data_IF_468238480800
#
_entry.id   IF_468238480800
#
_cell.length_a   1.000
_cell.length_b   1.000
_cell.length_c   1.000
_cell.angle_alpha   90.00
_cell.angle_beta   90.00
_cell.angle_gamma   90.00
#
_symmetry.space_group_name_H-M   'P 1'
#
loop_
_entity.id
_entity.type
_entity.pdbx_description
1 polymer ?
#
# COMPACT_ATOMS: atom_id res chain seq x y z
N UNK A 1 -73.69 23.61 -5.55
CA UNK A 1 -73.08 24.98 -4.38
C UNK A 1 -71.81 24.88 -4.11
N UNK A 2 -70.88 25.78 -4.24
CA UNK A 2 -69.47 26.25 -4.84
C UNK A 2 -68.60 25.72 -4.03
N UNK A 3 -67.42 26.12 -4.48
CA UNK A 3 -65.87 25.37 -4.08
C UNK A 3 -66.06 27.06 -2.88
N UNK A 4 -64.39 27.10 -2.30
CA UNK A 4 -63.38 26.70 -2.05
C UNK A 4 -62.46 26.91 -0.92
N UNK A 5 -60.96 26.84 -0.75
CA UNK A 5 -59.87 27.53 0.00
C UNK A 5 -59.20 27.03 1.32
N UNK A 6 -58.00 26.42 1.43
CA UNK A 6 -56.88 26.79 1.27
C UNK A 6 -56.21 27.18 2.67
N UNK A 7 -55.28 26.52 2.93
CA UNK A 7 -54.33 26.81 4.26
C UNK A 7 -53.02 26.27 4.26
N UNK A 8 -51.82 26.70 3.28
CA UNK A 8 -50.93 28.26 3.57
C UNK A 8 -49.87 27.08 4.68
N UNK A 9 -49.04 27.49 3.92
CA UNK A 9 -47.65 26.85 4.80
C UNK A 9 -47.17 27.92 6.33
N UNK A 10 -46.76 27.17 7.13
CA UNK A 10 -45.52 28.27 8.23
C UNK A 10 -44.69 27.43 8.54
N UNK A 11 -43.16 28.13 8.15
CA UNK A 11 -42.06 27.46 8.90
C UNK A 11 -41.80 28.14 10.27
N UNK A 12 -41.17 27.29 11.11
CA UNK A 12 -41.02 28.12 12.25
C UNK A 12 -39.36 28.17 12.13
N UNK A 13 -38.64 29.21 12.14
CA UNK A 13 -37.23 29.24 12.06
C UNK A 13 -37.03 30.19 13.48
N UNK A 14 -36.43 29.11 14.44
CA UNK A 14 -35.37 29.76 15.68
C UNK A 14 -34.44 30.37 15.39
N UNK A 15 -34.34 31.88 16.23
CA UNK A 15 -33.62 32.75 16.11
C UNK A 15 -32.76 32.43 17.76
N UNK A 16 -31.99 32.68 17.55
CA UNK A 16 -30.32 33.14 19.13
C UNK A 16 -29.73 34.44 18.36
N UNK A 17 -30.16 35.31 18.79
CA UNK A 17 -29.34 36.23 18.98
C UNK A 17 -28.56 36.94 20.09
N UNK A 18 -27.41 37.72 19.88
CA UNK A 18 -26.28 38.22 21.03
C UNK A 18 -25.06 37.49 20.91
N UNK A 19 -23.67 38.35 20.97
CA UNK A 19 -23.93 40.05 20.68
C UNK A 19 -22.17 39.64 21.30
N UNK A 20 -21.48 40.76 20.81
CA UNK A 20 -20.00 41.24 21.39
C UNK A 20 -18.40 40.77 20.50
N UNK A 21 -18.04 42.15 20.15
CA UNK A 21 -16.24 42.26 19.86
C UNK A 21 -16.01 42.19 21.33
N UNK A 22 -14.93 42.40 21.05
CA UNK A 22 -13.81 43.78 19.88
C UNK A 22 -12.24 43.11 19.71
N UNK A 23 -11.49 44.15 19.08
CA UNK A 23 -10.22 44.53 19.27
C UNK A 23 -9.16 43.58 18.04
N UNK A 24 -8.67 45.01 17.40
CA UNK A 24 -7.21 44.29 16.70
C UNK A 24 -5.71 44.43 17.44
N UNK A 25 -5.22 44.02 16.94
CA UNK A 25 -3.73 45.03 16.93
C UNK A 25 -3.08 44.46 15.16
N UNK A 26 -2.19 45.57 14.72
CA UNK A 26 -1.58 45.55 14.27
C UNK A 26 -0.61 46.81 14.88
N UNK A 27 0.72 46.72 15.41
CA UNK A 27 1.48 47.37 15.36
C UNK A 27 3.08 46.70 15.67
N UNK A 28 3.56 46.99 14.36
CA UNK A 28 5.20 47.21 14.77
C UNK A 28 5.49 47.96 15.73
N UNK A 29 7.64 47.05 16.42
CA UNK A 29 8.38 48.28 16.57
C UNK A 29 9.56 47.74 17.16
N UNK A 30 10.75 47.96 16.90
CA UNK A 30 12.25 47.69 17.28
C UNK A 30 12.12 48.11 18.53
N UNK A 31 13.77 47.90 19.28
CA UNK A 31 14.81 48.55 19.75
C UNK A 31 14.43 47.25 21.20
N UNK A 32 15.71 47.04 21.50
CA UNK A 32 17.01 47.09 21.98
C UNK A 32 17.39 47.32 23.10
N UNK A 33 18.46 47.01 23.23
CA UNK A 33 19.16 47.01 24.71
C UNK A 33 19.54 46.04 25.75
N UNK A 34 21.01 45.73 25.96
CA UNK A 34 21.83 45.84 26.92
C UNK A 34 21.24 45.62 28.18
N UNK A 35 21.61 45.03 29.40
CA UNK A 35 23.02 45.38 30.26
C UNK A 35 22.91 44.63 30.99
N UNK A 36 24.48 43.68 31.41
CA UNK A 36 24.51 43.50 32.84
C UNK A 36 24.33 43.30 33.90
N UNK A 37 24.71 42.71 35.02
CA UNK A 37 24.71 42.19 36.17
C UNK A 37 25.80 40.84 36.34
N UNK A 38 26.89 41.08 36.87
CA UNK A 38 27.84 41.39 37.48
C UNK A 38 27.95 40.93 39.25
N UNK A 39 29.63 39.85 39.20
CA UNK A 39 29.65 39.49 40.36
C UNK A 39 29.36 38.44 40.72
N UNK A 40 30.64 37.49 41.68
CA UNK A 40 31.15 37.67 42.09
C UNK A 40 32.46 36.46 42.52
N UNK A 41 33.00 35.80 42.85
CA UNK A 41 34.39 35.25 43.63
C UNK A 41 34.06 34.10 44.59
N UNK A 42 34.79 33.12 44.44
CA UNK A 42 35.91 32.47 45.21
C UNK A 42 36.50 31.70 44.63
N UNK A 43 38.13 31.74 45.16
CA UNK A 43 39.45 31.53 45.37
C UNK A 43 39.12 29.76 45.94
N UNK A 44 40.22 29.00 45.42
CA UNK A 44 40.31 27.64 46.06
C UNK A 44 41.53 26.68 45.14
N UNK A 45 42.62 26.97 45.49
CA UNK A 45 44.36 26.46 45.27
C UNK A 45 44.08 24.86 45.76
N UNK A 46 44.39 23.92 45.17
CA UNK A 46 45.47 22.86 45.25
C UNK A 46 46.30 22.26 44.18
N UNK A 47 47.52 22.55 44.73
CA UNK A 47 48.10 21.72 43.37
C UNK A 47 48.69 20.54 43.93
N UNK A 48 48.84 18.97 43.14
CA UNK A 48 49.56 18.25 42.77
C UNK A 48 49.64 17.23 41.67
N UNK A 49 50.29 17.06 40.45
CA UNK A 49 50.79 15.74 40.35
C UNK A 49 50.10 14.14 40.25
N UNK A 50 50.47 13.42 39.08
CA UNK A 50 50.39 12.37 38.47
C UNK A 50 49.34 12.46 37.51
N UNK A 51 49.53 11.55 35.92
CA UNK A 51 50.97 10.79 35.45
C UNK A 51 50.25 9.45 35.16
N UNK A 52 50.33 9.10 34.17
CA UNK A 52 50.26 7.88 33.32
C UNK A 52 49.09 7.50 32.24
N UNK A 53 49.49 7.56 30.77
CA UNK A 53 48.34 6.91 30.37
C UNK A 53 48.94 6.85 28.53
N UNK A 54 49.77 6.91 28.28
CA UNK A 54 50.09 7.16 26.93
C UNK A 54 51.27 5.87 26.70
N UNK A 55 50.46 4.85 26.12
CA UNK A 55 50.80 3.36 25.64
C UNK A 55 50.95 3.17 24.18
N UNK A 56 51.65 4.43 23.81
CA UNK A 56 52.28 3.88 21.95
C UNK A 56 53.81 3.25 22.37
N UNK A 57 53.72 2.03 22.73
CA UNK A 57 54.90 1.46 22.56
C UNK A 57 55.66 0.50 21.64
N UNK A 58 56.20 2.36 20.92
CA UNK A 58 57.20 2.28 19.76
C UNK A 58 58.64 1.58 20.03
N UNK A 59 58.95 0.16 20.54
CA UNK A 59 59.94 -0.10 21.02
C UNK A 59 61.11 0.88 20.22
N UNK A 60 62.17 1.67 21.01
CA UNK A 60 62.65 2.55 21.02
C UNK A 60 63.65 2.18 19.72
N UNK A 61 64.38 3.11 18.73
CA UNK A 61 64.55 3.23 17.58
C UNK A 61 66.16 3.07 18.60
N UNK A 62 66.88 1.69 18.44
CA UNK A 62 68.36 2.47 19.18
C UNK A 62 68.69 2.84 17.92
N UNK A 63 69.93 4.29 18.60
CA UNK A 63 70.64 4.68 17.75
C UNK A 63 71.81 3.59 17.58
N UNK A 64 71.94 3.46 15.93
CA UNK A 64 72.44 2.28 15.36
C UNK A 64 74.40 3.06 16.15
N UNK A 65 75.16 1.86 16.77
CA UNK A 65 76.53 2.39 17.06
C UNK A 65 77.36 2.63 15.31
N UNK A 66 78.05 3.29 15.72
CA UNK A 66 78.78 3.87 14.12
C UNK A 66 79.65 1.97 13.83
N UNK A 67 79.34 1.19 13.06
CA UNK A 67 79.59 0.51 12.56
C UNK A 67 79.16 -0.80 13.10
N UNK A 68 78.33 -1.13 13.86
CA UNK A 68 77.95 -2.45 14.17
C UNK A 68 76.61 -2.51 13.97
N UNK A 69 76.50 -4.19 13.22
CA UNK A 69 74.80 -4.84 13.05
C UNK A 69 74.10 -4.56 13.99
N UNK A 70 72.72 -4.77 13.21
CA UNK A 70 71.86 -4.82 14.78
C UNK A 70 71.87 -5.78 15.55
N UNK A 71 70.91 -5.56 16.34
CA UNK A 71 70.36 -6.72 17.52
C UNK A 71 69.05 -7.40 16.88
N UNK A 72 69.96 -8.52 17.18
CA UNK A 72 68.82 -10.02 16.32
C UNK A 72 67.43 -9.45 16.37
N UNK A 73 66.91 -9.67 14.87
CA UNK A 73 65.43 -9.22 15.19
C UNK A 73 65.60 -7.57 14.34
N UNK A 74 66.56 -6.65 14.75
CA UNK A 74 66.59 -5.94 13.91
C UNK A 74 66.58 -5.28 12.96
N UNK A 75 66.49 -4.50 11.56
CA UNK A 75 67.34 -4.53 10.15
C UNK A 75 67.76 -2.87 10.47
N UNK A 76 69.20 -2.92 9.97
CA UNK A 76 69.59 -1.53 9.55
C UNK A 76 68.60 -0.84 8.64
N UNK A 77 68.14 0.08 8.92
CA UNK A 77 67.30 1.13 8.11
C UNK A 77 68.50 2.88 8.09
N UNK A 78 69.00 2.70 6.74
CA UNK A 78 69.89 4.40 7.05
C UNK A 78 71.19 4.10 8.64
N UNK A 79 70.54 4.52 9.30
CA UNK A 79 71.24 4.74 10.78
C UNK A 79 70.66 4.34 11.92
N UNK A 80 69.52 4.04 11.96
CA UNK A 80 69.02 3.54 12.94
C UNK A 80 68.51 1.55 12.88
N UNK A 81 68.38 1.02 13.57
CA UNK A 81 67.84 -0.03 13.87
C UNK A 81 66.53 -0.34 14.41
N UNK A 82 65.47 -1.32 13.38
CA UNK A 82 64.20 -0.94 13.09
C UNK A 82 63.79 -2.21 13.12
N UNK A 83 62.22 -2.42 13.58
CA UNK A 83 61.80 -3.56 13.55
C UNK A 83 60.70 -3.77 12.24
N UNK A 84 61.40 -4.13 11.48
CA UNK A 84 60.37 -4.45 10.35
C UNK A 84 59.20 -5.17 10.41
N UNK A 85 58.80 -6.14 11.76
CA UNK A 85 57.66 -6.75 11.65
C UNK A 85 56.70 -5.60 12.96
N UNK A 86 56.78 -4.76 13.27
CA UNK A 86 55.64 -3.87 14.41
C UNK A 86 55.88 -2.36 14.03
N UNK A 87 57.26 -1.94 13.21
CA UNK A 87 57.02 -0.65 13.12
C UNK A 87 56.36 -0.18 11.95
N UNK A 88 55.32 0.91 12.47
CA UNK A 88 54.67 1.45 11.32
C UNK A 88 55.28 2.34 10.43
N UNK A 89 56.16 3.09 10.75
CA UNK A 89 57.54 3.81 9.41
C UNK A 89 58.27 2.66 8.68
N UNK A 90 58.30 1.88 9.11
CA UNK A 90 59.76 1.07 8.35
C UNK A 90 58.78 -0.24 8.10
N UNK A 91 57.61 -0.84 7.65
CA UNK A 91 56.92 -1.96 8.16
C UNK A 91 57.65 -2.85 6.75
N UNK A 92 57.98 -3.66 7.13
CA UNK A 92 58.76 -5.18 6.06
C UNK A 92 59.58 -4.87 5.02
N UNK A 93 59.69 -3.47 5.12
CA UNK A 93 61.02 -3.01 4.41
C UNK A 93 61.58 -1.35 5.14
N UNK A 94 62.83 -0.98 4.84
CA UNK A 94 62.93 0.14 5.35
C UNK A 94 62.61 1.53 4.53
N UNK A 95 61.80 2.71 5.04
CA UNK A 95 61.32 3.62 4.78
C UNK A 95 59.81 3.50 4.19
N UNK A 96 59.35 2.00 4.21
CA UNK A 96 58.04 1.93 3.99
C UNK A 96 56.83 2.07 4.91
N UNK A 97 56.54 3.63 5.30
CA UNK A 97 55.27 4.19 6.04
C UNK A 97 54.18 3.28 5.81
N UNK A 98 53.56 3.43 6.63
CA UNK A 98 51.59 2.82 6.72
C UNK A 98 51.06 3.68 6.47
N UNK A 99 50.14 3.53 5.45
CA UNK A 99 49.08 4.23 5.14
C UNK A 99 48.15 4.16 5.94
N UNK A 100 47.61 5.02 7.17
CA UNK A 100 46.31 4.90 7.82
C UNK A 100 44.85 4.77 6.96
N UNK A 101 44.02 4.24 6.77
CA UNK A 101 42.59 4.83 6.17
C UNK A 101 42.37 6.15 7.07
N UNK A 102 41.43 6.49 6.13
CA UNK A 102 40.66 7.88 6.72
C UNK A 102 39.94 7.41 7.78
N UNK A 103 40.33 8.06 9.48
CA UNK A 103 39.66 7.52 10.57
C UNK A 103 40.01 6.76 11.53
N UNK A 104 41.21 6.12 11.13
CA UNK A 104 41.83 5.00 11.53
C UNK A 104 43.49 5.26 11.99
N UNK A 105 43.96 4.48 12.17
CA UNK A 105 45.67 4.24 12.32
C UNK A 105 45.73 3.03 11.28
N UNK A 106 47.49 3.51 11.37
CA UNK A 106 47.46 1.99 10.51
C UNK A 106 48.86 1.38 11.31
N UNK A 107 48.69 0.09 11.85
CA UNK A 107 49.98 -0.83 12.46
C UNK A 107 50.39 -1.62 11.54
N UNK A 108 51.64 -2.12 12.14
CA UNK A 108 52.29 -3.58 11.18
C UNK A 108 52.74 -4.17 11.97
N UNK A 109 52.06 -5.20 11.36
CA UNK A 109 51.58 -6.79 11.51
C UNK A 109 52.63 -7.67 10.82
N UNK A 110 53.26 -8.64 11.50
CA UNK A 110 54.35 -9.04 10.71
C UNK A 110 54.92 -8.84 9.72
N UNK A 111 55.47 -7.28 9.44
CA UNK A 111 55.70 -6.91 8.27
C UNK A 111 54.69 -6.64 7.22
N UNK A 112 53.69 -6.81 7.34
CA UNK A 112 52.54 -6.57 6.67
C UNK A 112 51.63 -4.82 7.35
N UNK A 113 51.81 -3.59 6.50
CA UNK A 113 50.83 -2.76 6.47
C UNK A 113 49.31 -3.03 6.99
N UNK A 114 48.61 -2.91 8.17
CA UNK A 114 47.09 -3.28 8.28
C UNK A 114 46.47 -1.81 9.02
N UNK A 115 45.42 -1.28 8.48
CA UNK A 115 44.72 -0.66 8.91
C UNK A 115 43.65 -0.96 10.00
N UNK A 116 43.37 -0.37 11.20
CA UNK A 116 42.98 -0.34 12.48
C UNK A 116 41.72 0.89 12.20
N UNK A 117 40.51 0.53 12.42
CA UNK A 117 39.45 1.23 12.35
C UNK A 117 39.05 1.30 14.05
N UNK A 118 38.78 2.31 14.57
CA UNK A 118 37.86 3.03 15.77
C UNK A 118 36.80 1.04 16.19
N UNK A 119 36.58 0.78 17.72
CA UNK A 119 35.52 0.36 17.50
C UNK A 119 33.90 0.80 16.98
N UNK A 120 33.55 -0.48 16.53
CA UNK A 120 32.28 -0.71 15.66
C UNK A 120 32.47 0.01 14.45
N UNK A 121 33.93 0.15 13.62
CA UNK A 121 34.02 0.50 12.76
C UNK A 121 34.86 -0.92 11.89
N UNK A 122 34.47 -0.52 10.34
CA UNK A 122 35.37 -1.62 9.34
C UNK A 122 36.15 -0.64 8.28
N UNK A 123 37.01 -0.71 7.85
CA UNK A 123 37.85 -0.45 6.80
C UNK A 123 37.05 -1.00 5.75
N UNK A 124 36.50 0.17 5.31
CA UNK A 124 35.66 -0.06 3.62
C UNK A 124 36.47 1.07 2.60
N UNK A 125 37.53 0.17 2.31
CA UNK A 125 38.45 0.78 0.72
C UNK A 125 38.83 2.19 1.71
N UNK A 126 39.88 2.27 2.30
CA UNK A 126 40.70 3.18 3.14
C UNK A 126 40.05 3.96 3.81
N UNK A 127 38.79 3.71 4.28
CA UNK A 127 37.94 4.56 4.78
C UNK A 127 37.33 3.82 6.07
N UNK A 128 37.43 4.36 7.01
CA UNK A 128 36.72 3.52 8.70
C UNK A 128 35.12 4.15 8.66
N UNK A 129 34.29 3.09 8.33
CA UNK A 129 32.76 3.64 8.18
C UNK A 129 32.19 2.26 9.33
N UNK A 130 31.09 3.15 9.93
CA UNK A 130 30.58 2.05 10.70
C UNK A 130 29.63 1.04 10.24
N UNK A 131 29.64 0.13 10.75
CA UNK A 131 28.84 -1.18 10.06
C UNK A 131 28.40 -2.04 11.42
N UNK A 132 27.47 -3.14 10.84
CA UNK A 132 26.66 -3.66 12.18
C UNK A 132 25.58 -3.59 12.69
N UNK A 133 25.36 -2.20 12.17
CA UNK A 133 23.89 -1.65 12.70
C UNK A 133 22.96 -2.17 11.75
N UNK A 134 21.80 -2.43 13.01
CA UNK A 134 20.54 -2.69 11.94
C UNK A 134 19.77 -1.66 10.26
N UNK A 135 19.91 -2.06 9.54
CA UNK A 135 19.08 -1.72 8.26
C UNK A 135 18.00 -2.50 7.70
N UNK A 136 16.83 -1.74 6.99
CA UNK A 136 16.11 -2.12 6.36
C UNK A 136 16.53 -2.03 5.38
N UNK A 137 15.83 -2.84 4.14
CA UNK A 137 15.06 -2.11 2.41
C UNK A 137 13.91 -3.11 1.87
N UNK A 138 13.33 -1.98 1.01
CA UNK A 138 12.26 -2.77 0.65
C UNK A 138 11.09 -1.99 1.46
N UNK A 139 10.07 -1.94 0.69
CA UNK A 139 8.69 -1.42 0.78
C UNK A 139 7.74 -2.60 1.32
N UNK A 140 6.82 -2.80 2.07
CA UNK A 140 5.55 -3.55 1.93
C UNK A 140 5.74 -5.13 2.64
N UNK A 141 5.78 -5.72 2.32
CA UNK A 141 6.02 -7.25 2.75
C UNK A 141 7.57 -7.77 1.81
N UNK A 142 8.02 -7.11 1.02
CA UNK A 142 9.36 -6.83 0.64
C UNK A 142 10.41 -6.70 1.62
N UNK A 143 9.92 -5.91 2.75
CA UNK A 143 10.83 -5.17 3.52
C UNK A 143 12.07 -6.10 4.22
N UNK A 144 12.96 -6.26 4.05
CA UNK A 144 14.22 -7.24 4.70
C UNK A 144 14.91 -6.68 5.61
N UNK A 145 14.85 -6.95 6.97
CA UNK A 145 15.88 -6.47 7.97
C UNK A 145 17.52 -7.20 7.45
N UNK A 146 18.55 -6.51 7.54
CA UNK A 146 19.76 -6.70 7.94
C UNK A 146 20.50 -5.85 8.93
N UNK A 147 22.03 -6.12 8.44
CA UNK A 147 23.07 -5.11 9.06
C UNK A 147 23.91 -4.68 8.14
N UNK A 148 24.02 -3.12 8.34
CA UNK A 148 25.00 -2.35 7.06
C UNK A 148 26.48 -3.20 7.33
N UNK A 149 26.87 -3.08 5.88
CA UNK A 149 27.95 -3.61 5.55
C UNK A 149 28.77 -2.81 4.37
N UNK A 150 30.34 -2.85 4.20
CA UNK A 150 31.12 -2.16 3.21
C UNK A 150 30.24 -2.47 1.87
N UNK A 151 30.38 -0.81 1.35
CA UNK A 151 30.37 -0.98 -0.08
C UNK A 151 30.76 -0.40 -0.98
N UNK A 152 31.45 -0.52 -2.10
CA UNK A 152 32.55 0.24 -3.18
C UNK A 152 32.51 1.52 -3.02
N UNK A 153 31.53 2.24 -2.38
CA UNK A 153 31.09 3.63 -2.35
C UNK A 153 30.61 4.21 -1.13
N UNK A 154 30.83 3.27 -0.07
CA UNK A 154 30.26 3.87 1.39
C UNK A 154 29.62 2.49 2.33
N UNK A 155 28.83 2.42 2.90
CA UNK A 155 28.15 1.31 3.44
C UNK A 155 26.66 1.19 2.79
N UNK A 156 26.31 0.36 2.94
CA UNK A 156 25.01 -0.73 2.11
C UNK A 156 23.97 -1.89 3.12
N UNK A 157 22.69 -1.86 2.91
CA UNK A 157 22.34 -2.72 3.45
C UNK A 157 23.00 -4.38 3.44
N UNK A 158 23.39 -5.37 4.33
CA UNK A 158 23.62 -6.44 3.85
C UNK A 158 22.71 -7.74 3.29
N UNK A 159 21.64 -6.98 2.98
CA UNK A 159 20.35 -7.99 2.38
C UNK A 159 19.82 -7.14 1.29
N UNK A 160 19.27 -7.94 0.26
CA UNK A 160 18.24 -7.42 -0.83
C UNK A 160 17.25 -7.38 -0.37
N UNK A 161 16.09 -6.32 -0.67
CA UNK A 161 14.59 -6.54 -0.86
C UNK A 161 13.74 -7.74 -1.62
N UNK A 162 12.74 -8.15 -0.84
CA UNK A 162 12.13 -8.98 -1.21
C UNK A 162 11.51 -8.78 -2.55
N UNK A 163 11.37 -10.39 -3.21
CA UNK A 163 11.39 -9.58 -4.89
C UNK A 163 9.04 -9.59 -4.54
N UNK A 164 8.86 -8.36 -6.04
CA UNK A 164 7.14 -7.99 -5.66
C UNK A 164 6.44 -9.26 -6.27
N UNK A 165 5.56 -9.18 -5.37
CA UNK A 165 4.53 -10.24 -5.88
C UNK A 165 3.67 -9.52 -6.93
N UNK A 166 2.39 -10.43 -6.88
CA UNK A 166 1.38 -9.56 -7.17
C UNK A 166 0.49 -9.08 -6.16
N UNK A 167 -0.32 -8.38 -6.75
CA UNK A 167 -1.45 -7.66 -5.69
C UNK A 167 -2.41 -8.51 -5.22
N UNK A 168 -2.25 -8.85 -3.98
CA UNK A 168 -3.74 -9.60 -4.31
C UNK A 168 -4.37 -9.08 -2.38
N UNK A 169 -6.32 -8.50 -2.83
CA UNK A 169 -6.62 -7.74 -1.69
C UNK A 169 -6.39 -8.61 -0.03
N UNK A 170 -5.52 -8.35 0.45
CA UNK A 170 -4.92 -8.49 1.93
C UNK A 170 -4.31 -7.65 2.88
N UNK A 171 -4.76 -6.44 2.75
CA UNK A 171 -3.80 -5.51 3.06
C UNK A 171 -2.54 -5.34 3.11
N UNK A 172 -2.06 -5.36 2.30
CA UNK A 172 -0.48 -5.60 2.29
C UNK A 172 0.38 -5.09 1.25
N UNK A 173 1.41 -4.60 1.01
CA UNK A 173 1.89 -4.03 -0.30
C UNK A 173 2.84 -5.44 -0.63
N UNK A 174 1.86 -6.49 -1.76
CA UNK A 174 2.94 -7.31 -2.22
C UNK A 174 3.68 -7.22 -3.28
N UNK A 175 3.64 -6.17 -3.78
CA UNK A 175 4.16 -5.92 -5.44
C UNK A 175 5.84 -4.56 -5.17
N UNK A 176 5.13 -4.20 -4.12
CA UNK A 176 6.41 -3.02 -2.73
C UNK A 176 6.52 -1.85 -3.52
N UNK A 177 5.68 -1.53 -4.39
CA UNK A 177 5.28 0.32 -4.99
C UNK A 177 5.00 1.42 -3.80
N UNK A 178 5.00 1.00 -2.77
CA UNK A 178 4.52 1.27 -1.44
C UNK A 178 3.21 2.10 -1.51
N UNK A 179 2.23 1.72 -2.37
CA UNK A 179 0.99 2.03 -2.06
C UNK A 179 0.28 0.42 -1.22
N UNK A 180 -0.96 0.13 -1.04
CA UNK A 180 -1.51 -0.79 -0.21
C UNK A 180 -2.67 -1.36 -1.21
N UNK A 181 -2.74 -2.99 -1.27
CA UNK A 181 -3.94 -3.14 -2.26
C UNK A 181 -4.08 -2.62 -3.87
N UNK A 182 -2.89 -1.64 -4.15
CA UNK A 182 -3.59 -0.98 -5.43
C UNK A 182 -3.91 -2.09 -6.81
N UNK A 183 -4.28 -1.51 -7.45
CA UNK A 183 -4.60 -2.49 -8.87
C UNK A 183 -5.51 -3.89 -8.23
N UNK A 184 -6.24 -3.84 -7.34
CA UNK A 184 -6.98 -4.47 -7.42
C UNK A 184 -7.94 -4.50 -7.77
N UNK A 185 -8.96 -5.18 -8.67
CA UNK A 185 -9.45 -4.13 -9.49
C UNK A 185 -10.74 -5.07 -9.16
N UNK A 186 -11.12 -6.31 -8.87
CA UNK A 186 -12.30 -6.94 -8.18
C UNK A 186 -11.91 -8.23 -7.10
N UNK A 187 -12.06 -8.40 -5.87
CA UNK A 187 -12.00 -9.17 -4.97
C UNK A 187 -13.01 -10.67 -4.97
N UNK A 188 -12.74 -11.63 -5.26
CA UNK A 188 -13.95 -13.08 -4.78
C UNK A 188 -13.80 -13.14 -3.77
N UNK A 189 -14.90 -12.90 -2.91
CA UNK A 189 -15.24 -13.45 -1.15
C UNK A 189 -15.93 -14.55 -1.09
N UNK A 190 -15.61 -15.08 -0.44
CA UNK A 190 -16.60 -16.29 0.40
C UNK A 190 -17.33 -15.51 1.57
N UNK A 191 -18.61 -15.83 1.61
CA UNK A 191 -19.56 -15.08 2.42
C UNK A 191 -20.33 -16.10 3.15
N UNK A 192 -21.64 -15.52 3.59
CA UNK A 192 -23.04 -16.55 4.02
C UNK A 192 -24.08 -15.35 4.09
N UNK A 193 -25.18 -16.92 3.50
CA UNK A 193 -26.72 -15.63 3.97
C UNK A 193 -26.34 -15.18 5.53
N UNK A 194 -26.62 -16.20 6.31
CA UNK A 194 -26.06 -15.32 7.80
C UNK A 194 -25.46 -13.78 7.74
N UNK A 195 -24.55 -13.90 6.88
CA UNK A 195 -23.59 -12.60 7.51
C UNK A 195 -24.47 -11.60 6.50
N UNK A 196 -24.92 -12.08 4.91
CA UNK A 196 -25.49 -10.82 3.66
C UNK A 196 -27.00 -10.65 4.91
N UNK A 197 -27.70 -11.32 5.63
CA UNK A 197 -29.06 -11.04 6.19
C UNK A 197 -28.86 -10.11 7.21
N UNK A 198 -27.53 -9.64 7.83
CA UNK A 198 -26.84 -9.11 8.92
C UNK A 198 -27.37 -7.50 8.42
N UNK A 199 -26.70 -7.54 6.60
CA UNK A 199 -26.12 -6.55 6.06
C UNK A 199 -27.78 -5.61 5.68
N UNK A 200 -28.46 -6.61 4.88
CA UNK A 200 -29.68 -6.78 4.56
C UNK A 200 -30.76 -7.51 5.14
N UNK A 201 -32.18 -7.41 5.55
CA UNK A 201 -32.77 -8.82 6.20
C UNK A 201 -33.07 -9.40 5.26
N UNK A 202 -33.64 -8.74 4.21
CA UNK A 202 -34.00 -9.86 3.01
C UNK A 202 -33.17 -10.58 2.14
N UNK A 203 -31.90 -10.39 2.39
CA UNK A 203 -30.54 -11.58 1.57
C UNK A 203 -30.57 -12.60 2.74
N UNK A 204 -31.35 -14.11 2.39
CA UNK A 204 -31.02 -15.21 2.71
C UNK A 204 -30.91 -16.01 2.09
N UNK A 205 -30.51 -17.59 2.79
CA UNK A 205 -30.52 -18.47 2.07
C UNK A 205 -31.87 -18.73 1.39
N UNK A 206 -33.20 -18.20 1.93
CA UNK A 206 -34.20 -18.57 1.17
C UNK A 206 -34.22 -18.21 -0.54
N UNK A 207 -33.59 -17.23 -0.11
CA UNK A 207 -34.11 -15.78 -1.43
C UNK A 207 -33.18 -16.08 -2.35
N UNK A 208 -31.76 -15.98 -1.70
CA UNK A 208 -30.46 -16.10 -2.24
C UNK A 208 -30.11 -15.44 -3.07
N UNK A 209 -31.03 -14.75 -3.98
CA UNK A 209 -30.52 -13.80 -5.40
C UNK A 209 -31.87 -12.54 -5.36
N UNK A 210 -31.64 -11.40 -5.98
CA UNK A 210 -32.33 -10.45 -6.41
C UNK A 210 -31.79 -8.88 -5.33
N UNK A 211 -32.93 -8.15 -5.54
CA UNK A 211 -32.58 -6.46 -5.05
C UNK A 211 -32.07 -6.23 -3.31
N UNK A 212 -32.80 -7.42 -2.65
CA UNK A 212 -32.35 -7.36 -1.34
C UNK A 212 -30.74 -8.03 -1.10
N UNK A 213 -30.46 -9.22 -1.93
CA UNK A 213 -29.13 -9.55 -2.17
C UNK A 213 -28.36 -8.47 -2.47
N UNK A 214 -28.22 -8.04 -3.37
CA UNK A 214 -27.46 -6.75 -4.50
C UNK A 214 -27.36 -5.34 -3.08
N UNK A 215 -28.25 -5.57 -2.54
CA UNK A 215 -27.77 -4.04 -1.17
C UNK A 215 -27.33 -5.02 -0.18
N UNK A 216 -27.55 -5.92 0.03
CA UNK A 216 -26.37 -6.63 1.37
C UNK A 216 -24.98 -6.51 0.73
N UNK A 217 -24.77 -7.20 -0.47
CA UNK A 217 -23.74 -7.20 -0.80
C UNK A 217 -23.02 -5.97 -1.03
N UNK A 218 -23.40 -4.81 -2.05
CA UNK A 218 -23.23 -3.46 -1.71
C UNK A 218 -22.75 -3.26 -0.40
N UNK A 219 -23.32 -3.49 0.83
CA UNK A 219 -22.91 -2.96 1.98
C UNK A 219 -21.64 -3.40 2.58
N UNK A 220 -21.74 -4.96 2.12
CA UNK A 220 -20.82 -6.06 2.66
C UNK A 220 -19.59 -5.17 2.46
N UNK A 221 -19.62 -5.29 1.05
CA UNK A 221 -18.30 -4.62 -0.10
C UNK A 221 -17.66 -3.51 0.78
N UNK A 222 -18.69 -2.55 0.46
CA UNK A 222 -19.05 -0.86 1.32
C UNK A 222 -17.75 -1.12 2.51
N UNK A 223 -18.15 -2.03 3.35
CA UNK A 223 -17.99 -1.91 4.74
C UNK A 223 -16.73 -2.36 4.80
N UNK A 224 -15.86 -3.18 4.18
CA UNK A 224 -14.86 -3.99 4.45
C UNK A 224 -13.73 -2.75 3.24
N UNK A 225 -14.94 -1.43 2.96
CA UNK A 225 -13.56 -0.25 1.96
C UNK A 225 -12.32 -0.26 2.81
N UNK A 226 -11.85 -0.21 1.44
CA UNK A 226 -10.53 -0.07 1.20
C UNK A 226 -10.49 0.32 -0.30
N UNK A 227 -8.89 0.17 -0.68
CA UNK A 227 -8.29 -0.39 -2.08
C UNK A 227 -8.83 -1.92 -2.47
N UNK A 228 -9.58 -2.72 -1.91
CA UNK A 228 -10.30 -3.95 -2.52
C UNK A 228 -11.62 -3.84 -3.12
N UNK A 229 -11.92 -2.07 -3.15
CA UNK A 229 -13.14 -2.37 -3.79
C UNK A 229 -14.65 -1.65 -3.06
N UNK A 230 -15.15 -0.81 -3.09
CA UNK A 230 -16.37 0.04 -2.44
C UNK A 230 -17.93 -0.34 -3.25
N UNK A 231 -17.60 -1.26 -3.71
CA UNK A 231 -19.03 -1.97 -4.29
C UNK A 231 -19.40 -3.46 -4.66
N UNK A 232 -20.01 -4.55 -4.68
CA UNK A 232 -19.82 -5.40 -5.03
C UNK A 232 -21.37 -5.98 -5.63
N UNK A 233 -20.54 -6.94 -6.41
CA UNK A 233 -22.13 -7.96 -7.39
C UNK A 233 -21.94 -9.36 -6.94
N UNK A 234 -22.83 -10.28 -7.00
CA UNK A 234 -23.08 -11.64 -6.82
C UNK A 234 -24.64 -12.33 -6.02
N UNK A 235 -24.82 -12.90 -4.95
CA UNK A 235 -24.00 -14.26 -5.59
C UNK A 235 -23.30 -14.70 -6.72
N UNK A 236 -21.82 -14.73 -6.99
CA UNK A 236 -21.69 -15.59 -8.25
C UNK A 236 -21.88 -17.36 -7.77
N UNK A 237 -21.49 -17.79 -6.64
CA UNK A 237 -21.26 -19.23 -6.39
C UNK A 237 -22.61 -19.28 -4.93
N UNK A 238 -23.26 -20.01 -4.82
CA UNK A 238 -23.53 -20.54 -3.35
C UNK A 238 -24.43 -21.76 -3.39
N UNK A 239 -24.46 -22.53 -1.98
CA UNK A 239 -24.67 -23.74 -2.01
C UNK A 239 -24.94 -23.67 -0.33
N UNK A 240 -26.80 -24.25 -0.09
CA UNK A 240 -26.87 -23.98 1.16
C UNK A 240 -27.00 -22.72 2.03
N UNK A 241 -26.23 -22.28 2.91
CA UNK A 241 -26.04 -20.99 3.75
C UNK A 241 -24.88 -20.54 3.05
N UNK A 242 -24.05 -20.94 2.41
CA UNK A 242 -22.60 -19.98 1.82
C UNK A 242 -23.00 -19.20 0.55
N UNK A 243 -22.34 -18.31 0.31
CA UNK A 243 -22.68 -17.49 -0.82
C UNK A 243 -21.50 -16.82 -1.08
N UNK A 244 -21.09 -17.10 -2.42
CA UNK A 244 -19.44 -16.26 -3.17
C UNK A 244 -19.73 -14.80 -3.50
N UNK A 245 -19.50 -13.93 -3.46
CA UNK A 245 -19.40 -12.75 -3.62
C UNK A 245 -18.11 -11.43 -4.35
N UNK A 246 -18.66 -11.08 -5.34
CA UNK A 246 -17.27 -10.06 -5.80
C UNK A 246 -17.27 -8.47 -5.44
N UNK A 247 -16.19 -8.42 -4.50
CA UNK A 247 -16.43 -6.98 -4.16
C UNK A 247 -15.45 -6.51 -5.43
N UNK A 248 -15.53 -4.77 -5.40
CA UNK A 248 -14.93 -4.53 -6.92
C UNK A 248 -15.01 -2.89 -6.78
N UNK A 249 -13.57 -2.04 -7.30
CA UNK A 249 -13.87 -0.55 -7.09
C UNK A 249 -13.88 -0.42 -8.47
N UNK A 250 -15.43 0.69 -7.76
CA UNK A 250 -16.73 1.14 -8.83
C UNK A 250 -17.00 2.41 -8.80
N UNK A 251 -17.41 3.61 -9.98
CA UNK A 251 -17.70 4.60 -9.46
C UNK A 251 -19.47 4.32 -9.14
N UNK A 252 -19.87 4.46 -7.86
CA UNK A 252 -21.35 4.36 -7.79
C UNK A 252 -22.19 5.79 -7.38
N UNK A 253 -22.62 5.63 -9.00
CA UNK A 253 -23.48 7.22 -9.42
C UNK A 253 -25.10 7.05 -9.37
N UNK A 254 -25.26 8.38 -8.55
CA UNK A 254 -27.31 8.14 -8.41
C UNK A 254 -27.89 8.13 -9.53
N UNK A 255 -28.39 7.57 -9.96
CA UNK A 255 -29.55 7.54 -11.34
C UNK A 255 -31.08 7.64 -10.57
N UNK A 256 -31.80 7.74 -11.65
CA UNK A 256 -33.73 7.64 -11.57
C UNK A 256 -33.71 6.05 -12.53
N UNK A 257 -35.01 5.42 -11.87
CA UNK A 257 -35.41 4.37 -12.74
C UNK A 257 -36.02 5.14 -14.26
N UNK A 258 -36.56 6.39 -14.06
CA UNK A 258 -36.82 6.73 -15.29
C UNK A 258 -36.19 7.35 -16.60
N UNK A 259 -34.63 7.74 -15.77
CA UNK A 259 -33.63 7.42 -16.51
C UNK A 259 -33.00 6.12 -17.56
N UNK A 260 -32.82 5.46 -16.14
CA UNK A 260 -32.37 4.00 -17.17
C UNK A 260 -33.63 3.14 -17.68
N UNK A 261 -34.77 2.96 -17.79
CA UNK A 261 -35.89 2.59 -18.45
C UNK A 261 -35.80 3.45 -20.14
N UNK A 262 -35.58 4.67 -19.97
CA UNK A 262 -35.10 5.71 -21.23
C UNK A 262 -33.95 4.80 -22.16
N UNK A 263 -32.89 4.21 -21.77
CA UNK A 263 -32.17 3.31 -22.24
C UNK A 263 -32.27 2.09 -22.59
N UNK A 264 -33.03 1.67 -21.66
CA UNK A 264 -33.57 0.27 -22.39
C UNK A 264 -34.86 -0.11 -21.45
N UNK A 265 -36.25 -0.54 -21.46
CA UNK A 265 -37.47 -0.82 -20.77
C UNK A 265 -37.33 -2.66 -21.02
N UNK A 266 -38.20 -3.20 -19.73
CA UNK A 266 -38.77 -2.56 -18.52
C UNK A 266 -37.41 -2.07 -17.24
N UNK A 267 -37.00 -1.16 -17.33
CA UNK A 267 -36.36 -1.22 -16.07
C UNK A 267 -37.03 -0.18 -15.07
N UNK A 268 -37.84 0.12 -14.53
CA UNK A 268 -38.90 1.62 -14.01
C UNK A 268 -39.02 1.80 -12.59
N UNK A 269 -38.70 0.36 -12.00
CA UNK A 269 -38.56 0.25 -10.63
C UNK A 269 -40.17 -0.10 -10.09
N UNK A 270 -41.37 0.00 -10.90
CA UNK A 270 -42.53 -0.55 -10.16
C UNK A 270 -42.71 -2.02 -10.25
N UNK A 271 -41.75 -2.90 -10.56
CA UNK A 271 -41.99 -4.20 -10.90
C UNK A 271 -40.48 -5.01 -10.04
N UNK A 272 -40.93 -6.59 -9.77
CA UNK A 272 -39.69 -7.35 -9.68
C UNK A 272 -38.74 -7.02 -11.06
N UNK A 273 -39.31 -7.21 -12.31
CA UNK A 273 -38.46 -7.40 -14.51
C UNK A 273 -38.09 -5.59 -13.82
N UNK A 274 -39.10 -5.00 -13.09
CA UNK A 274 -38.78 -3.33 -13.51
C UNK A 274 -37.07 -3.11 -12.72
N UNK A 275 -37.16 -3.52 -11.27
CA UNK A 275 -35.90 -3.87 -10.55
C UNK A 275 -35.06 -4.70 -10.80
N UNK A 276 -34.62 -5.41 -11.42
CA UNK A 276 -33.70 -6.43 -11.19
C UNK A 276 -34.35 -7.92 -12.12
N UNK A 277 -33.91 -7.16 -13.48
CA UNK A 277 -33.72 -8.04 -14.60
C UNK A 277 -32.67 -8.19 -15.66
N UNK A 278 -32.89 -8.89 -16.85
CA UNK A 278 -31.79 -8.74 -17.89
C UNK A 278 -31.82 -7.63 -18.40
N UNK A 279 -33.15 -7.09 -18.79
CA UNK A 279 -33.12 -5.51 -19.63
C UNK A 279 -32.75 -4.37 -18.58
N UNK A 280 -32.92 -4.82 -17.48
CA UNK A 280 -32.77 -3.43 -16.24
C UNK A 280 -31.05 -3.49 -16.25
N UNK A 281 -29.88 -4.26 -16.48
CA UNK A 281 -29.09 -4.74 -16.24
C UNK A 281 -28.26 -4.61 -17.79
N UNK A 282 -28.95 -4.32 -18.94
CA UNK A 282 -29.20 -4.07 -20.14
C UNK A 282 -28.62 -2.19 -20.30
N UNK A 283 -29.92 -1.85 -19.61
CA UNK A 283 -30.25 -0.39 -19.69
C UNK A 283 -29.07 0.20 -18.73
N UNK A 284 -28.33 -0.32 -17.34
CA UNK A 284 -27.50 -0.13 -16.71
C UNK A 284 -26.07 -0.07 -17.44
N UNK A 285 -25.99 -0.58 -17.99
CA UNK A 285 -24.79 -1.01 -18.85
C UNK A 285 -24.37 0.04 -20.18
N UNK A 286 -25.66 0.33 -20.70
CA UNK A 286 -25.83 1.32 -21.61
C UNK A 286 -25.60 2.71 -20.81
N UNK A 287 -26.33 3.25 -20.04
CA UNK A 287 -26.10 4.25 -19.12
C UNK A 287 -24.62 4.15 -18.73
N UNK A 288 -24.17 3.64 -18.12
CA UNK A 288 -23.19 3.85 -17.39
C UNK A 288 -21.80 4.00 -19.11
N UNK A 289 -22.17 3.55 -20.20
CA UNK A 289 -21.47 3.03 -21.57
C UNK A 289 -21.29 4.92 -21.64
N UNK A 290 -22.49 5.44 -22.12
CA UNK A 290 -22.51 7.12 -22.31
C UNK A 290 -22.15 7.81 -21.49
N UNK A 291 -21.33 7.62 -20.63
CA UNK A 291 -20.85 8.31 -19.58
C UNK A 291 -19.32 7.92 -19.55
N UNK A 292 -18.49 7.19 -20.25
CA UNK A 292 -17.24 7.04 -20.25
C UNK A 292 -17.01 5.91 -20.25
N UNK A 293 -17.75 5.12 -19.27
CA UNK A 293 -17.02 3.88 -18.35
C UNK A 293 -17.36 2.75 -19.42
N UNK A 294 -16.72 1.40 -19.59
CA UNK A 294 -16.50 0.14 -19.79
C UNK A 294 -18.20 -0.40 -19.88
N UNK A 295 -18.72 -0.88 -18.57
CA UNK A 295 -19.77 -1.38 -18.31
C UNK A 295 -20.46 -0.43 -16.73
N UNK A 296 -21.44 -1.30 -16.27
CA UNK A 296 -21.97 -1.23 -14.78
C UNK A 296 -23.08 -2.13 -14.60
N UNK A 297 -22.69 -2.20 -13.25
CA UNK A 297 -24.50 -3.41 -13.06
C UNK A 297 -25.15 -2.70 -11.21
N UNK A 298 -26.36 -3.42 -11.18
CA UNK A 298 -27.00 -2.64 -10.01
C UNK A 298 -28.63 -2.99 -10.47
N UNK A 299 -29.66 -2.44 -9.85
CA UNK A 299 -29.42 -1.20 -8.99
C UNK A 299 -29.26 -1.78 -7.36
N UNK A 300 -28.00 -1.25 -6.84
CA UNK A 300 -27.36 -1.43 -5.92
C UNK A 300 -28.25 -1.51 -5.02
N UNK A 301 -29.03 -0.21 -4.09
CA UNK A 301 -29.92 0.33 -3.60
C UNK A 301 -31.12 1.05 -3.89
N UNK A 302 -32.05 0.99 -3.57
CA UNK A 302 -33.72 1.62 -3.75
C UNK A 302 -33.72 2.81 -2.50
N UNK A 303 -32.64 4.14 -2.50
CA UNK A 303 -32.82 5.20 -1.66
C UNK A 303 -33.76 5.96 -1.34
N UNK A 304 -35.18 6.13 -2.18
CA UNK A 304 -36.03 6.83 -2.16
C UNK A 304 -37.03 5.93 -3.90
N UNK A 305 -38.26 6.61 -3.63
CA UNK A 305 -39.13 6.80 -4.71
C UNK A 305 -38.38 6.42 -6.07
N UNK A 306 -38.81 5.85 -7.07
CA UNK A 306 -37.75 6.41 -8.53
C UNK A 306 -36.31 6.35 -8.31
N UNK A 307 -35.58 6.23 -7.00
CA UNK A 307 -34.08 6.77 -7.29
C UNK A 307 -33.46 5.42 -7.40
N UNK A 308 -32.59 4.80 -7.88
CA UNK A 308 -31.41 4.01 -8.19
C UNK A 308 -30.08 4.27 -7.69
N UNK A 309 -28.99 3.33 -7.11
CA UNK A 309 -27.51 3.54 -6.89
C UNK A 309 -27.69 2.33 -8.16
N UNK A 310 -26.23 2.80 -8.82
CA UNK A 310 -25.92 1.69 -9.80
C UNK A 310 -24.12 1.67 -9.99
N UNK A 311 -23.25 0.84 -10.07
CA UNK A 311 -22.03 0.83 -10.16
C UNK A 311 -21.41 1.03 -11.32
N UNK A 312 -20.84 1.73 -11.85
CA UNK A 312 -20.21 1.91 -13.15
C UNK A 312 -18.77 2.01 -12.84
N UNK A 313 -18.14 1.12 -13.73
CA UNK A 313 -16.67 0.18 -14.11
C UNK A 313 -16.07 0.77 -15.25
N UNK A 314 -14.11 1.24 -15.10
CA UNK A 314 -13.74 1.62 -16.14
C UNK A 314 -12.98 0.08 -16.44
N UNK A 315 -12.77 -0.88 -15.34
CA UNK A 315 -11.89 -1.69 -14.77
C UNK A 315 -12.71 -3.50 -15.42
N UNK A 316 -13.34 -3.13 -16.41
CA UNK A 316 -14.02 -4.52 -16.88
C UNK A 316 -13.55 -4.82 -18.53
N UNK A 317 -13.91 -6.14 -18.88
CA UNK A 317 -14.06 -6.10 -20.51
C UNK A 317 -15.01 -7.00 -20.70
N UNK A 318 -16.04 -6.28 -21.81
CA UNK A 318 -17.25 -6.38 -22.29
C UNK A 318 -16.98 -8.10 -23.21
N UNK A 319 -17.29 -8.51 -23.35
CA UNK A 319 -17.21 -10.05 -24.22
C UNK A 319 -18.60 -10.64 -24.59
N UNK A 320 -18.63 -10.95 -25.75
CA UNK A 320 -19.23 -11.44 -26.32
C UNK A 320 -19.35 -13.24 -26.20
N UNK A 321 -20.60 -13.60 -25.81
CA UNK A 321 -20.81 -15.53 -25.93
C UNK A 321 -22.07 -15.65 -26.11
N UNK A 322 -22.17 -16.98 -26.13
CA UNK A 322 -23.41 -17.48 -26.43
C UNK A 322 -24.17 -18.05 -24.95
N UNK A 323 -25.59 -18.38 -24.86
CA UNK A 323 -25.83 -19.15 -24.09
C UNK A 323 -25.91 -20.86 -23.86
N UNK A 324 -25.70 -21.46 -25.31
CA UNK A 324 -24.76 -22.25 -25.66
C UNK A 324 -23.46 -22.48 -25.25
N UNK A 325 -23.07 -21.69 -24.92
CA UNK A 325 -21.64 -21.84 -24.35
C UNK A 325 -21.37 -21.30 -23.15
N UNK A 326 -22.00 -20.69 -22.43
CA UNK A 326 -22.95 -20.39 -20.80
C UNK A 326 -23.21 -21.84 -20.50
N UNK A 327 -23.78 -22.57 -21.29
CA UNK A 327 -24.50 -23.49 -20.07
C UNK A 327 -23.42 -24.88 -20.16
N UNK A 328 -22.36 -24.57 -21.01
CA UNK A 328 -21.05 -25.67 -20.84
C UNK A 328 -20.65 -25.49 -19.50
N UNK A 329 -20.78 -23.90 -18.42
CA UNK A 329 -20.13 -23.47 -17.50
C UNK A 329 -21.52 -24.07 -16.33
N UNK A 330 -22.42 -23.82 -16.85
CA UNK A 330 -24.12 -23.71 -16.20
C UNK A 330 -24.65 -24.52 -16.52
N UNK A 331 -25.48 -25.78 -16.47
CA UNK A 331 -26.58 -26.33 -17.56
C UNK A 331 -27.68 -25.25 -17.44
N UNK A 332 -27.98 -25.11 -16.36
CA UNK A 332 -29.89 -24.31 -16.41
C UNK A 332 -29.30 -22.59 -16.97
N UNK A 333 -28.11 -22.80 -17.53
CA UNK A 333 -27.91 -21.09 -18.17
C UNK A 333 -27.72 -21.26 -19.86
N UNK A 334 -29.32 -21.79 -20.36
CA UNK A 334 -29.06 -22.12 -21.63
C UNK A 334 -29.88 -21.31 -22.59
N UNK A 335 -30.09 -20.68 -22.07
CA UNK A 335 -30.89 -19.32 -22.55
C UNK A 335 -32.60 -19.65 -23.09
N UNK A 336 -32.86 -20.61 -22.88
CA UNK A 336 -34.20 -21.22 -22.41
C UNK A 336 -35.01 -21.90 -20.98
N UNK A 337 -34.39 -21.79 -20.32
CA UNK A 337 -34.50 -22.40 -18.69
C UNK A 337 -34.23 -21.20 -18.03
N UNK A 338 -32.65 -20.59 -18.11
CA UNK A 338 -32.10 -19.29 -17.59
C UNK A 338 -31.94 -18.26 -18.41
N UNK A 339 -32.11 -16.96 -18.56
CA UNK A 339 -31.20 -16.32 -19.43
C UNK A 339 -30.38 -15.66 -18.36
N UNK A 340 -30.90 -15.13 -17.01
CA UNK A 340 -30.57 -14.41 -15.93
C UNK A 340 -31.09 -14.67 -14.04
N UNK A 341 -30.26 -14.39 -13.97
CA UNK A 341 -30.73 -15.75 -12.54
C UNK A 341 -29.44 -16.01 -12.00
N UNK A 342 -29.73 -16.86 -10.74
CA UNK A 342 -28.16 -17.02 -10.01
C UNK A 342 -26.99 -18.49 -10.42
N UNK A 343 -28.24 -19.00 -11.62
CA UNK A 343 -27.21 -20.02 -12.45
C UNK A 343 -26.62 -19.31 -13.16
N UNK A 344 -26.98 -18.62 -14.01
CA UNK A 344 -26.09 -17.30 -15.21
C UNK A 344 -25.55 -16.41 -14.58
N UNK A 345 -24.96 -16.01 -13.15
CA UNK A 345 -24.04 -15.56 -12.18
C UNK A 345 -23.36 -16.53 -12.36
N UNK A 346 -23.46 -17.96 -11.59
CA UNK A 346 -22.52 -18.66 -11.76
C UNK A 346 -21.49 -19.49 -13.16
N UNK A 347 -22.60 -19.26 -13.81
CA UNK A 347 -22.20 -19.60 -15.65
C UNK A 347 -20.70 -18.26 -15.84
N UNK A 348 -21.28 -17.30 -15.69
CA UNK A 348 -20.64 -16.30 -16.19
C UNK A 348 -19.17 -16.24 -15.47
N UNK A 349 -19.42 -15.91 -14.00
CA UNK A 349 -18.64 -16.24 -12.95
C UNK A 349 -17.55 -17.07 -13.67
N UNK A 350 -18.00 -18.21 -13.74
CA UNK A 350 -16.90 -19.65 -14.34
C UNK A 350 -16.15 -19.37 -15.91
N UNK A 351 -17.23 -18.77 -16.69
CA UNK A 351 -17.12 -18.51 -18.02
C UNK A 351 -15.48 -16.92 -17.72
N UNK A 352 -15.72 -16.49 -16.92
CA UNK A 352 -14.53 -14.87 -17.29
C UNK A 352 -13.69 -15.46 -16.14
N UNK A 353 -13.66 -16.72 -15.05
CA UNK A 353 -12.60 -17.13 -14.48
C UNK A 353 -11.79 -18.13 -15.78
N UNK A 354 -11.94 -19.02 -16.37
CA UNK A 354 -11.57 -19.75 -17.63
C UNK A 354 -10.45 -18.76 -18.50
N UNK A 355 -11.05 -17.79 -18.13
CA UNK A 355 -10.26 -16.57 -19.24
C UNK A 355 -9.42 -15.87 -18.84
N UNK A 356 -8.93 -15.98 -17.39
CA UNK A 356 -8.10 -15.17 -16.58
C UNK A 356 -8.83 -14.36 -16.06
N UNK A 357 -9.96 -13.95 -15.62
CA UNK A 357 -10.78 -12.86 -14.75
C UNK A 357 -10.94 -13.55 -13.64
N UNK A 358 -10.75 -12.14 -12.66
CA UNK A 358 -11.22 -12.30 -11.15
C UNK A 358 -12.80 -12.88 -11.50
N UNK A 359 -14.07 -12.75 -11.75
CA UNK A 359 -14.79 -12.63 -11.94
C UNK A 359 -15.78 -12.01 -13.44
N UNK A 360 -16.87 -12.00 -13.51
CA UNK A 360 -17.95 -11.45 -14.40
C UNK A 360 -19.38 -11.56 -13.76
N UNK A 361 -20.24 -10.57 -14.72
CA UNK A 361 -21.31 -10.36 -14.28
C UNK A 361 -22.48 -9.98 -15.17
N UNK A 362 -23.40 -10.39 -15.88
CA UNK A 362 -24.26 -10.24 -16.63
C UNK A 362 -25.56 -10.96 -16.66
N UNK A 363 -26.11 -11.35 -17.42
CA UNK A 363 -25.68 -10.66 -19.56
C UNK A 363 -25.99 -9.37 -19.19
N UNK A 364 -25.02 -8.47 -19.73
CA UNK A 364 -25.13 -7.01 -20.32
C UNK A 364 -25.76 -6.72 -21.34
N UNK A 365 -25.69 -7.34 -22.61
CA UNK A 365 -27.25 -7.04 -23.63
C UNK A 365 -26.99 -8.84 -23.63
N UNK A 366 -28.51 -9.39 -24.55
CA UNK A 366 -28.44 -10.33 -24.57
C UNK A 366 -29.78 -10.35 -26.14
N UNK A 367 -29.63 -11.19 -27.31
CA UNK A 367 -30.51 -11.45 -28.08
C UNK A 367 -30.39 -12.71 -28.79
N UNK A 368 -31.69 -13.60 -28.48
CA UNK A 368 -31.30 -14.98 -29.14
C UNK A 368 -30.90 -15.97 -27.88
N UNK A 369 -29.85 -16.44 -28.46
CA UNK A 369 -28.92 -17.26 -27.96
C UNK A 369 -27.06 -16.63 -27.88
N UNK A 370 -27.28 -15.25 -28.50
CA UNK A 370 -26.32 -14.46 -28.04
C UNK A 370 -26.23 -13.51 -26.84
N UNK A 371 -25.25 -13.92 -26.18
CA UNK A 371 -25.28 -12.75 -24.50
C UNK A 371 -24.24 -12.03 -24.50
N UNK A 372 -24.04 -11.30 -24.00
CA UNK A 372 -23.04 -10.30 -23.73
C UNK A 372 -22.55 -9.91 -22.10
N UNK A 373 -20.97 -10.32 -21.82
CA UNK A 373 -21.09 -10.30 -20.11
C UNK A 373 -19.75 -9.40 -20.12
N UNK A 374 -19.82 -8.82 -18.92
CA UNK A 374 -18.73 -8.17 -18.11
C UNK A 374 -17.53 -8.83 -17.82
N UNK A 375 -16.28 -8.99 -17.74
CA UNK A 375 -15.78 -9.81 -16.93
C UNK A 375 -14.74 -8.64 -16.28
N UNK A 376 -14.45 -8.80 -14.92
CA UNK A 376 -13.87 -7.98 -14.11
C UNK A 376 -12.33 -8.77 -13.81
N UNK A 377 -11.22 -8.17 -13.81
CA UNK A 377 -9.82 -8.44 -13.82
C UNK A 377 -9.81 -8.52 -12.00
N UNK A 378 -8.64 -9.53 -11.36
CA UNK A 378 -8.04 -9.55 -10.84
C UNK A 378 -7.40 -8.11 -9.88
#
# INVERSE_FOLDING_TARGET
MLRPLACLALVLALACAGGGAPDDPDRRRDAGGTRDAGGGVDAGSVRDAGGGGDAGGGVDAAPAPDGGACPDGLTRCGGACLDLTSEPSSCGVCGRACIAPTGGTAECRSGSCVGVCPDGQTDCSGTCRATGQSCAVGEGLCRREGVTICAPDGTTCGVTPGAPGAEVCSGADEDCDGEVDEGTRATVRGTSYTALSARHPGCTAATRFGPDCNAAIHRECDAVGGACGNSGFGPVENAGDSATTVCAEVDVLESSFAQLSAELGPCDGASAEGIHSAACNAAIHRWCRGRGYVSGFGPLEHAAPGAAFVACTRLASVMGTSYTALSTHHPSCDGSSERFGRNCNAAIHRFCRSMGFASGFGPVENSGDTAFVACVSD
#
